data_IF_921066772358
#
_entry.id   IF_921066772358
#
_cell.length_a   1.000
_cell.length_b   1.000
_cell.length_c   1.000
_cell.angle_alpha   90.00
_cell.angle_beta   90.00
_cell.angle_gamma   90.00
#
_symmetry.space_group_name_H-M   'P 1'
#
loop_
_entity.id
_entity.type
_entity.pdbx_description
1 polymer ?
2 water ?
#
# COMPACT_ATOMS: atom_id res chain seq x y z
N UNK A 4 -8.82 -10.64 -33.75
CA UNK A 4 -8.82 -9.70 -32.62
C UNK A 4 -7.45 -9.08 -32.28
N UNK A 5 -7.38 -8.09 -31.43
CA UNK A 5 -6.10 -7.54 -31.00
C UNK A 5 -6.27 -7.33 -29.50
N UNK A 6 -5.25 -7.68 -28.74
CA UNK A 6 -5.33 -7.52 -27.31
C UNK A 6 -5.09 -6.10 -26.95
N UNK A 7 -5.87 -5.57 -26.00
CA UNK A 7 -5.66 -4.23 -25.48
C UNK A 7 -5.65 -4.28 -23.96
N UNK A 8 -4.93 -3.33 -23.35
CA UNK A 8 -4.89 -3.16 -21.91
C UNK A 8 -5.90 -2.09 -21.50
N UNK A 9 -6.86 -2.46 -20.64
CA UNK A 9 -7.97 -1.61 -20.26
C UNK A 9 -7.97 -1.36 -18.76
N UNK A 10 -8.30 -0.16 -18.32
CA UNK A 10 -8.30 0.14 -16.88
C UNK A 10 -9.64 -0.16 -16.24
N UNK A 11 -9.58 -0.41 -14.93
CA UNK A 11 -10.73 -0.26 -14.06
C UNK A 11 -10.39 0.88 -13.12
N UNK A 12 -11.27 1.87 -13.02
CA UNK A 12 -10.97 3.06 -12.25
C UNK A 12 -10.81 2.77 -10.76
N UNK A 13 -9.67 3.19 -10.21
CA UNK A 13 -9.51 3.26 -8.76
C UNK A 13 -9.69 4.72 -8.39
N UNK A 14 -10.56 4.98 -7.42
CA UNK A 14 -10.85 6.37 -7.08
C UNK A 14 -9.72 6.99 -6.29
N UNK A 15 -9.45 8.26 -6.60
CA UNK A 15 -8.34 9.00 -6.01
C UNK A 15 -7.06 8.16 -5.99
N UNK A 16 -6.76 7.56 -7.16
CA UNK A 16 -5.69 6.60 -7.29
C UNK A 16 -4.31 7.22 -7.10
N UNK A 17 -4.19 8.54 -7.19
CA UNK A 17 -2.93 9.23 -7.00
C UNK A 17 -2.92 10.04 -5.71
N UNK A 18 -3.90 9.82 -4.84
CA UNK A 18 -3.99 10.51 -3.55
C UNK A 18 -3.96 12.01 -3.71
N UNK A 19 -4.58 12.49 -4.79
CA UNK A 19 -4.70 13.92 -4.99
C UNK A 19 -5.66 14.50 -3.95
N UNK A 20 -6.83 13.90 -3.82
CA UNK A 20 -7.80 14.40 -2.84
C UNK A 20 -7.37 14.02 -1.43
N UNK A 21 -6.85 12.82 -1.26
CA UNK A 21 -6.31 12.38 0.03
C UNK A 21 -5.31 13.40 0.57
N UNK A 22 -4.37 13.83 -0.29
CA UNK A 22 -3.40 14.83 0.12
C UNK A 22 -4.07 16.17 0.40
N UNK A 23 -4.94 16.62 -0.51
CA UNK A 23 -5.59 17.92 -0.35
C UNK A 23 -6.42 17.98 0.92
N UNK A 24 -7.00 16.86 1.34
CA UNK A 24 -7.86 16.78 2.51
C UNK A 24 -7.18 16.20 3.73
N UNK A 25 -5.84 16.13 3.72
CA UNK A 25 -5.03 15.76 4.88
C UNK A 25 -5.43 14.40 5.46
N UNK A 26 -5.52 13.40 4.59
CA UNK A 26 -5.85 12.06 5.00
C UNK A 26 -7.33 11.73 5.03
N UNK A 27 -8.20 12.72 5.06
CA UNK A 27 -9.63 12.43 5.02
C UNK A 27 -10.00 11.98 3.62
N UNK A 28 -10.82 10.94 3.57
CA UNK A 28 -11.23 10.37 2.30
C UNK A 28 -12.49 9.56 2.51
N UNK A 29 -13.40 9.66 1.55
CA UNK A 29 -14.56 8.79 1.52
C UNK A 29 -14.33 7.53 0.69
N UNK A 30 -13.15 7.40 0.07
CA UNK A 30 -12.88 6.24 -0.77
C UNK A 30 -11.70 5.45 -0.22
N UNK A 31 -10.71 6.13 0.37
CA UNK A 31 -9.62 5.45 1.04
C UNK A 31 -9.99 5.24 2.50
N UNK A 32 -9.94 3.99 2.94
CA UNK A 32 -10.14 3.61 4.33
C UNK A 32 -8.77 3.46 4.97
N UNK A 33 -8.50 4.24 6.02
CA UNK A 33 -7.26 4.08 6.77
C UNK A 33 -7.38 2.93 7.76
N UNK A 34 -6.35 2.11 7.78
CA UNK A 34 -6.17 1.07 8.78
C UNK A 34 -5.14 1.63 9.74
N UNK A 35 -5.57 2.04 10.93
CA UNK A 35 -4.71 2.83 11.80
C UNK A 35 -5.32 2.88 13.19
N UNK A 36 -4.49 3.32 14.12
CA UNK A 36 -4.89 3.63 15.48
C UNK A 36 -3.67 4.15 16.20
N UNK A 37 -3.18 5.32 15.78
CA UNK A 37 -1.81 5.70 16.10
C UNK A 37 -1.57 5.72 17.61
N UNK A 38 -2.36 6.50 18.35
CA UNK A 38 -2.13 6.60 19.79
C UNK A 38 -2.59 5.38 20.56
N UNK A 39 -3.24 4.43 19.90
CA UNK A 39 -3.55 3.14 20.51
C UNK A 39 -2.53 2.08 20.13
N UNK A 40 -1.56 2.41 19.29
CA UNK A 40 -0.47 1.50 18.98
C UNK A 40 -0.60 0.78 17.66
N UNK A 41 -1.63 1.07 16.86
CA UNK A 41 -1.89 0.31 15.65
C UNK A 41 -1.43 1.02 14.38
N UNK A 42 -0.46 1.93 14.51
CA UNK A 42 0.12 2.55 13.35
C UNK A 42 -0.60 3.82 12.95
N UNK A 43 0.07 4.57 12.08
CA UNK A 43 -0.40 5.88 11.65
C UNK A 43 -0.44 5.92 10.14
N UNK A 44 -1.53 6.46 9.59
CA UNK A 44 -1.68 6.67 8.16
C UNK A 44 -1.99 8.14 7.94
N UNK A 45 -1.31 8.74 6.99
CA UNK A 45 -1.57 10.12 6.66
C UNK A 45 -1.02 10.39 5.28
N UNK A 46 -1.07 11.65 4.90
CA UNK A 46 -0.60 12.04 3.58
C UNK A 46 0.83 12.57 3.64
N UNK A 47 1.53 12.40 2.53
CA UNK A 47 2.86 12.93 2.32
C UNK A 47 2.86 13.66 0.98
N UNK A 48 3.70 14.69 0.88
CA UNK A 48 3.81 15.39 -0.39
C UNK A 48 4.57 14.61 -1.45
N UNK A 49 5.31 13.58 -1.06
CA UNK A 49 6.03 12.74 -2.00
C UNK A 49 5.05 12.02 -2.91
N UNK A 50 5.43 11.83 -4.17
CA UNK A 50 4.57 11.12 -5.10
C UNK A 50 5.42 10.49 -6.19
N UNK A 51 4.81 9.54 -6.91
CA UNK A 51 5.55 8.77 -7.90
C UNK A 51 5.73 9.53 -9.20
N UNK A 52 4.67 10.13 -9.74
CA UNK A 52 4.71 10.71 -11.08
C UNK A 52 4.35 12.19 -11.09
N UNK A 53 4.33 12.84 -9.94
CA UNK A 53 4.14 14.27 -9.87
C UNK A 53 2.75 14.71 -9.50
N UNK A 54 1.84 13.77 -9.27
CA UNK A 54 0.45 14.07 -9.03
C UNK A 54 0.09 13.73 -7.59
N UNK A 55 -0.66 14.64 -6.97
CA UNK A 55 -1.16 14.46 -5.63
C UNK A 55 -0.05 14.25 -4.64
N UNK A 56 -0.36 13.46 -3.62
CA UNK A 56 0.66 13.07 -2.67
C UNK A 56 0.79 11.58 -2.62
N UNK A 57 0.99 11.05 -1.42
CA UNK A 57 1.09 9.61 -1.21
C UNK A 57 0.55 9.31 0.17
N UNK A 58 0.16 8.06 0.37
CA UNK A 58 -0.24 7.60 1.68
C UNK A 58 1.01 7.15 2.41
N UNK A 59 1.31 7.82 3.52
CA UNK A 59 2.49 7.49 4.31
C UNK A 59 2.03 6.63 5.48
N UNK A 60 2.65 5.46 5.62
CA UNK A 60 2.30 4.47 6.64
C UNK A 60 3.48 4.34 7.58
N UNK A 61 3.23 4.50 8.89
CA UNK A 61 4.36 4.55 9.81
C UNK A 61 3.90 4.16 11.21
N UNK A 62 4.88 3.92 12.07
CA UNK A 62 4.69 3.86 13.51
C UNK A 62 5.45 5.05 14.08
N UNK A 63 4.74 5.99 14.68
CA UNK A 63 5.34 7.27 15.03
C UNK A 63 6.46 7.11 16.04
N UNK A 64 7.57 7.81 15.80
CA UNK A 64 8.75 7.69 16.65
C UNK A 64 8.55 8.30 18.02
N UNK A 65 7.49 9.08 18.21
CA UNK A 65 7.20 9.69 19.50
C UNK A 65 6.06 9.00 20.21
N UNK A 66 5.76 7.77 19.81
CA UNK A 66 4.68 6.99 20.42
C UNK A 66 5.29 5.67 20.89
N UNK A 67 4.95 5.26 22.12
CA UNK A 67 5.65 4.13 22.72
C UNK A 67 4.69 3.07 23.22
N UNK A 68 3.56 2.91 22.55
CA UNK A 68 2.68 1.80 22.85
C UNK A 68 2.36 1.00 21.60
N UNK A 69 3.27 1.00 20.63
CA UNK A 69 3.01 0.33 19.36
C UNK A 69 2.83 -1.17 19.53
N UNK A 70 1.92 -1.71 18.74
CA UNK A 70 1.85 -3.14 18.47
C UNK A 70 2.43 -3.30 17.07
N UNK A 71 3.69 -3.73 16.99
CA UNK A 71 4.32 -3.79 15.68
C UNK A 71 3.84 -4.97 14.85
N UNK A 72 2.90 -5.77 15.37
CA UNK A 72 2.21 -6.73 14.54
C UNK A 72 1.00 -6.15 13.83
N UNK A 73 0.65 -4.89 14.11
CA UNK A 73 -0.42 -4.22 13.40
C UNK A 73 -0.10 -4.08 11.94
N UNK A 74 -1.16 -3.95 11.13
CA UNK A 74 -1.06 -3.87 9.69
C UNK A 74 -1.67 -2.56 9.21
N UNK A 75 -1.01 -1.43 9.47
CA UNK A 75 -1.56 -0.15 9.05
C UNK A 75 -1.47 0.02 7.54
N UNK A 76 -2.31 0.88 7.00
CA UNK A 76 -2.28 1.13 5.57
C UNK A 76 -3.65 1.60 5.11
N UNK A 77 -3.97 1.28 3.85
CA UNK A 77 -5.20 1.75 3.25
C UNK A 77 -5.91 0.60 2.57
N UNK A 78 -7.22 0.75 2.45
CA UNK A 78 -7.98 -0.12 1.57
C UNK A 78 -9.02 0.72 0.83
N UNK A 79 -9.57 0.14 -0.21
CA UNK A 79 -10.61 0.81 -0.99
C UNK A 79 -11.48 -0.26 -1.63
N UNK A 80 -12.80 -0.09 -1.52
CA UNK A 80 -13.74 -0.96 -2.22
C UNK A 80 -13.87 -0.42 -3.63
N UNK A 81 -13.50 -1.22 -4.62
CA UNK A 81 -13.49 -0.80 -6.01
C UNK A 81 -14.50 -1.62 -6.78
N UNK A 82 -15.38 -0.92 -7.51
CA UNK A 82 -16.43 -1.53 -8.31
C UNK A 82 -16.04 -1.54 -9.78
N UNK A 83 -16.81 -2.29 -10.56
CA UNK A 83 -16.67 -2.25 -12.00
C UNK A 83 -15.60 -3.13 -12.60
N UNK A 84 -15.06 -4.07 -11.83
CA UNK A 84 -14.12 -5.02 -12.42
C UNK A 84 -14.89 -5.96 -13.34
N UNK A 85 -14.31 -6.35 -14.47
CA UNK A 85 -14.95 -7.36 -15.31
C UNK A 85 -14.96 -8.72 -14.62
N UNK A 86 -16.05 -9.45 -14.83
CA UNK A 86 -16.17 -10.80 -14.30
C UNK A 86 -15.20 -11.72 -15.03
N UNK A 87 -14.71 -12.73 -14.31
CA UNK A 87 -14.01 -13.85 -14.93
C UNK A 87 -12.79 -13.40 -15.72
N UNK A 88 -12.07 -12.42 -15.19
CA UNK A 88 -11.00 -11.77 -15.91
C UNK A 88 -9.76 -11.70 -15.04
N UNK A 89 -8.61 -11.96 -15.64
CA UNK A 89 -7.33 -11.76 -14.96
C UNK A 89 -7.07 -10.26 -14.87
N UNK A 90 -7.17 -9.72 -13.67
CA UNK A 90 -6.97 -8.29 -13.43
C UNK A 90 -5.63 -8.14 -12.73
N UNK A 91 -4.85 -7.15 -13.16
CA UNK A 91 -3.59 -6.84 -12.53
C UNK A 91 -3.78 -5.61 -11.64
N UNK A 92 -3.58 -5.82 -10.35
CA UNK A 92 -3.65 -4.78 -9.32
C UNK A 92 -2.22 -4.32 -9.07
N UNK A 93 -1.96 -3.05 -9.30
CA UNK A 93 -0.64 -2.51 -9.05
C UNK A 93 -0.71 -1.26 -8.19
N UNK A 94 0.39 -0.98 -7.51
CA UNK A 94 0.58 0.33 -6.92
C UNK A 94 2.06 0.62 -6.95
N UNK A 95 2.41 1.84 -6.60
CA UNK A 95 3.81 2.21 -6.47
C UNK A 95 4.16 2.36 -4.99
N UNK A 96 5.30 1.77 -4.59
CA UNK A 96 5.64 1.53 -3.20
C UNK A 96 7.02 2.09 -2.96
N UNK A 97 7.11 3.07 -2.08
CA UNK A 97 8.35 3.74 -1.74
C UNK A 97 8.75 3.39 -0.31
N UNK A 98 9.73 2.52 -0.18
CA UNK A 98 10.35 2.21 1.09
C UNK A 98 11.81 2.66 0.97
N UNK A 99 12.19 3.66 1.78
CA UNK A 99 13.55 4.20 1.74
C UNK A 99 14.49 3.51 2.71
N UNK A 100 14.05 2.45 3.39
CA UNK A 100 14.83 1.87 4.47
C UNK A 100 15.75 0.73 4.02
N UNK A 101 15.96 0.59 2.71
CA UNK A 101 17.02 -0.24 2.12
C UNK A 101 16.77 -1.74 2.29
N UNK A 102 17.76 -2.57 1.96
CA UNK A 102 17.50 -4.01 1.95
C UNK A 102 17.21 -4.55 3.35
N UNK A 103 17.70 -3.87 4.38
CA UNK A 103 17.42 -4.25 5.76
C UNK A 103 16.02 -3.87 6.22
N UNK A 104 15.21 -3.25 5.36
CA UNK A 104 13.95 -2.68 5.84
C UNK A 104 13.11 -3.69 6.61
N UNK A 105 12.61 -3.25 7.76
CA UNK A 105 11.67 -4.03 8.53
C UNK A 105 10.26 -3.99 7.95
N UNK A 106 10.03 -3.22 6.89
CA UNK A 106 8.71 -3.17 6.30
C UNK A 106 8.58 -4.12 5.14
N UNK A 107 7.45 -4.79 5.07
CA UNK A 107 7.03 -5.56 3.92
C UNK A 107 5.66 -5.06 3.53
N UNK A 108 5.46 -4.81 2.24
CA UNK A 108 4.12 -4.48 1.77
C UNK A 108 3.28 -5.75 1.66
N UNK A 109 2.09 -5.70 2.25
CA UNK A 109 1.12 -6.79 2.17
C UNK A 109 -0.06 -6.23 1.41
N UNK A 110 -0.26 -6.69 0.18
CA UNK A 110 -1.28 -6.09 -0.63
C UNK A 110 -2.08 -7.17 -1.34
N UNK A 111 -3.31 -6.84 -1.69
CA UNK A 111 -4.13 -7.82 -2.38
C UNK A 111 -5.54 -7.33 -2.49
N UNK A 112 -6.43 -8.30 -2.69
CA UNK A 112 -7.83 -8.03 -2.94
C UNK A 112 -8.66 -9.01 -2.14
N UNK A 113 -9.75 -8.51 -1.59
CA UNK A 113 -10.71 -9.35 -0.89
C UNK A 113 -12.08 -9.19 -1.53
N UNK A 114 -12.94 -10.17 -1.32
CA UNK A 114 -14.29 -10.14 -1.85
C UNK A 114 -15.25 -9.49 -0.85
N UNK A 115 -16.53 -9.48 -1.21
CA UNK A 115 -17.56 -8.81 -0.44
C UNK A 115 -17.72 -9.40 0.95
N UNK A 116 -17.31 -10.65 1.15
CA UNK A 116 -17.39 -11.28 2.46
C UNK A 116 -16.07 -11.21 3.23
N UNK A 117 -15.08 -10.48 2.72
CA UNK A 117 -13.80 -10.36 3.39
C UNK A 117 -12.83 -11.48 3.15
N UNK A 118 -13.16 -12.42 2.27
CA UNK A 118 -12.27 -13.51 1.93
C UNK A 118 -11.20 -13.03 0.96
N UNK A 119 -9.99 -13.55 1.14
CA UNK A 119 -8.88 -13.16 0.29
C UNK A 119 -9.06 -13.72 -1.11
N UNK A 120 -9.09 -12.84 -2.11
CA UNK A 120 -9.02 -13.27 -3.51
C UNK A 120 -7.57 -13.48 -3.92
N UNK A 121 -6.70 -12.53 -3.57
CA UNK A 121 -5.27 -12.66 -3.80
C UNK A 121 -4.56 -11.89 -2.70
N UNK A 122 -3.40 -12.41 -2.32
CA UNK A 122 -2.52 -11.80 -1.34
C UNK A 122 -1.11 -11.86 -1.87
N UNK A 123 -0.37 -10.78 -1.67
CA UNK A 123 0.96 -10.66 -2.23
C UNK A 123 1.79 -9.85 -1.26
N UNK A 124 3.08 -10.15 -1.24
CA UNK A 124 4.05 -9.44 -0.42
C UNK A 124 5.12 -8.85 -1.32
N UNK A 125 5.60 -7.68 -0.94
CA UNK A 125 6.65 -7.03 -1.69
C UNK A 125 7.62 -6.38 -0.72
N UNK A 126 8.91 -6.58 -0.95
CA UNK A 126 9.93 -5.95 -0.13
C UNK A 126 10.88 -5.22 -1.05
N UNK A 127 11.27 -4.01 -0.65
CA UNK A 127 12.11 -3.16 -1.48
C UNK A 127 13.41 -3.86 -1.91
N UNK A 128 13.92 -4.82 -1.12
CA UNK A 128 15.13 -5.51 -1.54
C UNK A 128 14.97 -6.19 -2.89
N UNK A 129 13.74 -6.52 -3.28
CA UNK A 129 13.45 -7.20 -4.54
C UNK A 129 13.00 -6.26 -5.63
N UNK A 130 13.01 -4.95 -5.39
CA UNK A 130 12.41 -3.99 -6.30
C UNK A 130 13.43 -3.07 -6.97
N UNK A 131 14.72 -3.38 -6.90
CA UNK A 131 15.72 -2.45 -7.40
C UNK A 131 15.57 -2.20 -8.90
N UNK A 132 15.07 -3.17 -9.64
CA UNK A 132 14.90 -3.06 -11.07
C UNK A 132 13.45 -2.90 -11.49
N UNK A 133 12.53 -2.72 -10.54
CA UNK A 133 11.13 -2.56 -10.86
C UNK A 133 10.89 -1.23 -11.57
N UNK A 134 9.77 -1.10 -12.31
CA UNK A 134 9.41 0.22 -12.83
C UNK A 134 9.33 1.20 -11.68
N UNK A 135 9.66 2.46 -11.94
CA UNK A 135 9.77 3.45 -10.88
C UNK A 135 9.01 4.73 -11.24
N UNK A 136 8.75 5.55 -10.21
CA UNK A 136 8.19 6.86 -10.44
C UNK A 136 9.18 7.77 -11.16
N UNK A 137 8.64 8.75 -11.88
CA UNK A 137 9.52 9.73 -12.52
C UNK A 137 9.90 10.86 -11.58
N UNK A 138 9.10 11.12 -10.55
CA UNK A 138 9.40 12.19 -9.62
C UNK A 138 10.23 11.63 -8.48
N UNK A 139 9.59 10.98 -7.51
CA UNK A 139 10.34 10.26 -6.48
C UNK A 139 10.58 8.85 -6.97
N UNK A 140 11.82 8.56 -7.37
CA UNK A 140 12.15 7.26 -7.95
C UNK A 140 12.16 6.15 -6.92
N UNK A 141 12.10 6.49 -5.61
CA UNK A 141 11.93 5.45 -4.60
C UNK A 141 10.63 4.70 -4.77
N UNK A 142 9.63 5.28 -5.43
CA UNK A 142 8.38 4.58 -5.68
C UNK A 142 8.60 3.51 -6.73
N UNK A 143 8.44 2.25 -6.36
CA UNK A 143 8.63 1.12 -7.24
C UNK A 143 7.31 0.43 -7.48
N UNK A 144 7.08 0.01 -8.72
CA UNK A 144 5.83 -0.66 -9.03
C UNK A 144 5.81 -2.08 -8.48
N UNK A 145 4.69 -2.46 -7.87
CA UNK A 145 4.44 -3.82 -7.43
C UNK A 145 3.11 -4.25 -8.00
N UNK A 146 2.97 -5.54 -8.27
CA UNK A 146 1.77 -6.01 -8.96
C UNK A 146 1.36 -7.37 -8.47
N UNK A 147 0.07 -7.63 -8.53
CA UNK A 147 -0.48 -8.97 -8.33
C UNK A 147 -1.62 -9.15 -9.31
N UNK A 148 -1.64 -10.29 -9.99
CA UNK A 148 -2.68 -10.60 -10.95
C UNK A 148 -3.56 -11.69 -10.38
N UNK A 149 -4.87 -11.51 -10.52
CA UNK A 149 -5.83 -12.44 -9.96
C UNK A 149 -7.05 -12.48 -10.88
N UNK A 150 -7.74 -13.60 -10.87
CA UNK A 150 -8.98 -13.69 -11.61
C UNK A 150 -10.15 -13.24 -10.75
N UNK A 151 -10.98 -12.37 -11.30
CA UNK A 151 -12.09 -11.79 -10.53
C UNK A 151 -13.17 -12.80 -10.23
N UNK A 152 -13.32 -13.85 -11.05
CA UNK A 152 -14.46 -14.73 -10.88
C UNK A 152 -15.74 -13.93 -10.91
N UNK A 153 -16.60 -14.14 -9.91
CA UNK A 153 -17.85 -13.40 -9.78
C UNK A 153 -17.70 -12.11 -9.00
N UNK A 154 -16.46 -11.68 -8.74
CA UNK A 154 -16.22 -10.49 -7.91
C UNK A 154 -16.00 -9.27 -8.80
N UNK A 155 -17.12 -8.65 -9.19
CA UNK A 155 -17.04 -7.40 -9.91
C UNK A 155 -16.64 -6.25 -9.02
N UNK A 156 -16.81 -6.40 -7.72
CA UNK A 156 -16.39 -5.41 -6.74
C UNK A 156 -15.46 -6.11 -5.76
N UNK A 157 -14.33 -5.47 -5.47
CA UNK A 157 -13.34 -6.06 -4.59
C UNK A 157 -12.84 -4.97 -3.65
N UNK A 158 -12.29 -5.40 -2.51
CA UNK A 158 -11.62 -4.49 -1.59
C UNK A 158 -10.11 -4.64 -1.82
N UNK A 159 -9.50 -3.59 -2.36
CA UNK A 159 -8.05 -3.55 -2.51
C UNK A 159 -7.46 -3.14 -1.19
N UNK A 160 -6.38 -3.81 -0.81
CA UNK A 160 -5.69 -3.36 0.38
C UNK A 160 -4.21 -3.22 0.11
N UNK A 161 -3.58 -2.33 0.85
CA UNK A 161 -2.13 -2.15 0.80
C UNK A 161 -1.73 -1.78 2.21
N UNK A 162 -1.17 -2.74 2.92
CA UNK A 162 -0.87 -2.64 4.35
C UNK A 162 0.59 -2.90 4.57
N UNK A 163 1.11 -2.47 5.72
CA UNK A 163 2.54 -2.61 5.97
C UNK A 163 2.73 -3.60 7.12
N UNK A 164 3.51 -4.65 6.86
CA UNK A 164 3.86 -5.63 7.89
C UNK A 164 5.29 -5.41 8.34
N UNK A 165 5.49 -5.38 9.65
CA UNK A 165 6.81 -5.16 10.25
C UNK A 165 7.41 -6.50 10.63
N UNK A 166 8.68 -6.71 10.25
CA UNK A 166 9.43 -7.93 10.59
C UNK A 166 8.59 -9.18 10.35
N UNK A 167 8.03 -9.27 9.15
CA UNK A 167 7.03 -10.28 8.84
C UNK A 167 7.61 -11.70 8.90
N UNK A 168 8.92 -11.86 8.69
CA UNK A 168 9.54 -13.17 8.60
C UNK A 168 10.58 -13.39 9.70
N UNK A 169 10.68 -12.49 10.67
CA UNK A 169 11.71 -12.57 11.68
C UNK A 169 11.11 -12.59 13.08
N UNK A 170 12.01 -12.59 14.05
CA UNK A 170 11.61 -12.62 15.46
C UNK A 170 12.31 -11.52 16.25
N UNK A 171 12.54 -10.34 15.65
CA UNK A 171 12.99 -9.22 16.46
C UNK A 171 11.96 -8.93 17.54
N UNK A 172 12.46 -8.55 18.70
CA UNK A 172 11.58 -8.18 19.79
C UNK A 172 11.09 -6.75 19.60
N UNK A 173 10.01 -6.44 20.31
CA UNK A 173 9.54 -5.06 20.38
C UNK A 173 10.65 -4.11 20.77
N UNK A 174 11.44 -4.48 21.79
CA UNK A 174 12.52 -3.60 22.23
C UNK A 174 13.56 -3.43 21.15
N UNK A 175 13.84 -4.49 20.40
CA UNK A 175 14.83 -4.38 19.34
C UNK A 175 14.34 -3.47 18.23
N UNK A 176 13.05 -3.51 17.93
CA UNK A 176 12.50 -2.58 16.94
C UNK A 176 12.55 -1.15 17.44
N UNK A 177 12.12 -0.92 18.69
CA UNK A 177 12.17 0.42 19.26
C UNK A 177 13.59 0.99 19.24
N UNK A 178 14.58 0.12 19.37
CA UNK A 178 15.96 0.59 19.42
C UNK A 178 16.55 0.79 18.03
N UNK A 179 15.82 0.44 16.98
CA UNK A 179 16.34 0.51 15.62
C UNK A 179 16.21 1.92 15.07
N UNK A 180 17.22 2.35 14.31
CA UNK A 180 17.12 3.60 13.58
C UNK A 180 15.95 3.61 12.61
N UNK A 181 15.55 2.45 12.08
CA UNK A 181 14.42 2.44 11.16
C UNK A 181 13.17 2.95 11.85
N UNK A 182 13.08 2.73 13.17
CA UNK A 182 12.02 3.32 13.97
C UNK A 182 12.36 4.73 14.44
N UNK A 183 13.49 4.89 15.15
CA UNK A 183 13.75 6.18 15.79
C UNK A 183 13.95 7.29 14.78
N UNK A 184 14.45 6.97 13.59
CA UNK A 184 14.65 7.97 12.55
C UNK A 184 13.58 7.96 11.48
N UNK A 185 13.18 6.78 11.01
CA UNK A 185 12.31 6.69 9.84
C UNK A 185 10.88 6.27 10.18
N UNK A 186 10.57 6.03 11.44
CA UNK A 186 9.22 5.68 11.87
C UNK A 186 8.70 4.45 11.11
N UNK A 187 9.62 3.56 10.75
CA UNK A 187 9.31 2.34 9.99
C UNK A 187 8.51 2.62 8.74
N UNK A 188 8.63 3.83 8.19
CA UNK A 188 7.63 4.33 7.26
C UNK A 188 7.79 3.77 5.85
N UNK A 189 6.65 3.72 5.14
CA UNK A 189 6.62 3.52 3.70
C UNK A 189 5.62 4.50 3.12
N UNK A 190 5.69 4.68 1.80
CA UNK A 190 4.73 5.53 1.10
C UNK A 190 4.14 4.78 -0.08
N UNK A 191 2.87 5.04 -0.33
CA UNK A 191 2.09 4.36 -1.35
C UNK A 191 1.51 5.39 -2.29
N UNK A 192 1.55 5.10 -3.58
CA UNK A 192 0.96 6.00 -4.57
C UNK A 192 0.52 5.18 -5.76
N UNK A 193 -0.31 5.79 -6.59
CA UNK A 193 -0.47 5.38 -7.98
C UNK A 193 -1.02 3.95 -8.09
N UNK A 194 -2.24 3.79 -7.62
CA UNK A 194 -2.91 2.50 -7.68
C UNK A 194 -3.53 2.32 -9.06
N UNK A 195 -3.52 1.09 -9.56
CA UNK A 195 -4.19 0.82 -10.82
C UNK A 195 -4.71 -0.61 -10.85
N UNK A 196 -5.72 -0.78 -11.70
CA UNK A 196 -6.27 -2.08 -12.05
C UNK A 196 -6.33 -2.11 -13.57
N UNK A 197 -5.72 -3.13 -14.17
CA UNK A 197 -5.82 -3.29 -15.61
C UNK A 197 -6.18 -4.73 -15.96
N UNK A 198 -6.68 -4.90 -17.18
CA UNK A 198 -6.93 -6.22 -17.69
C UNK A 198 -6.83 -6.18 -19.19
N UNK A 199 -6.75 -7.36 -19.79
CA UNK A 199 -6.64 -7.49 -21.23
C UNK A 199 -8.03 -7.71 -21.82
N UNK A 200 -8.36 -6.91 -22.83
CA UNK A 200 -9.59 -7.08 -23.59
C UNK A 200 -9.28 -7.13 -25.08
#
# INVERSE_FOLDING_TARGET
>A
MGIPTEVTLPVEVHDAQFVDFRANSGTSDVWVQHEGSSAGFGDVGSSGDNAFGDGGSARVRFKKDVFNHDFSALPGVSQVVEGLPFNTDVTYSLYYCDNKKDDSLSTLYFGARDINGNAITEEYAHVKDLSNAPQGTNKTCFKKVSTTFNTGNNGSVELFALMAIDVNGTMTEEEIYASSQFTSNELEVRLDEFSLTYKGEASDELLEHHHHHH
#
